data_IF_511049616576
#
_entry.id   IF_511049616576
#
_cell.length_a   1.000
_cell.length_b   1.000
_cell.length_c   1.000
_cell.angle_alpha   90.00
_cell.angle_beta   90.00
_cell.angle_gamma   90.00
#
_symmetry.space_group_name_H-M   'P 1'
#
loop_
_entity.id
_entity.type
_entity.pdbx_description
1 polymer ?
2 polymer ?
3 polymer ?
#
loop_
_entity_poly.entity_id
_entity_poly.type
_entity_poly.pdbx_seq_one_letter_code
_entity_poly.pdbx_strand_id
2 'polydeoxyribonucleotide' '(DA)(DA)(DG)(DA)(DT)(DA)(DA)(DC)(DG)(DA)(DT)(DA)(DT)(DT)(DT)(DA)' ?
3 'polydeoxyribonucleotide' '(DT)(DA)(DA)(DA)(DT)(DA)(DT)(DC)(DG)(DT)(DT)(DA)(DT)(DC)(DT)(DT)' ?
#
# COMPACT_ATOMS: atom_id res chain seq x y z
N UNK A 1 20.65 -4.10 5.15
CA UNK A 1 20.74 -2.66 4.83
C UNK A 1 19.36 -2.04 4.64
N UNK A 2 18.48 -2.71 3.89
CA UNK A 2 17.14 -2.18 3.64
C UNK A 2 16.14 -2.63 4.70
N UNK A 3 16.63 -3.39 5.69
CA UNK A 3 15.79 -3.91 6.77
C UNK A 3 14.71 -4.87 6.27
N UNK A 4 13.98 -5.46 7.22
CA UNK A 4 12.89 -6.40 6.93
C UNK A 4 13.36 -7.64 6.16
N UNK A 5 12.43 -8.54 5.93
CA UNK A 5 12.69 -9.79 5.22
C UNK A 5 11.46 -10.69 5.35
N UNK A 6 11.44 -11.80 4.63
CA UNK A 6 10.31 -12.72 4.69
C UNK A 6 10.12 -13.31 6.09
N UNK A 7 11.22 -13.71 6.71
CA UNK A 7 11.18 -14.29 8.06
C UNK A 7 10.50 -13.36 9.05
N UNK A 8 10.82 -12.07 8.97
CA UNK A 8 10.25 -11.08 9.88
C UNK A 8 8.80 -10.76 9.51
N UNK A 9 8.51 -10.81 8.21
CA UNK A 9 7.16 -10.53 7.71
C UNK A 9 6.17 -11.57 8.24
N UNK A 10 6.62 -12.83 8.27
CA UNK A 10 5.79 -13.92 8.77
C UNK A 10 5.50 -13.72 10.26
N UNK A 11 6.49 -13.17 10.97
CA UNK A 11 6.34 -12.90 12.40
C UNK A 11 5.34 -11.78 12.61
N UNK A 12 5.28 -10.86 11.67
CA UNK A 12 4.37 -9.72 11.74
C UNK A 12 2.92 -10.20 11.89
N UNK A 13 2.53 -11.16 11.05
CA UNK A 13 1.18 -11.73 11.10
C UNK A 13 0.86 -12.27 12.50
N UNK A 14 1.86 -12.88 13.13
CA UNK A 14 1.70 -13.44 14.46
C UNK A 14 1.61 -12.33 15.50
N UNK A 15 2.47 -11.33 15.34
CA UNK A 15 2.51 -10.20 16.25
C UNK A 15 1.22 -9.39 16.20
N UNK A 16 0.73 -9.13 14.99
CA UNK A 16 -0.51 -8.36 14.81
C UNK A 16 -1.68 -9.10 15.45
N UNK A 17 -1.69 -10.42 15.30
CA UNK A 17 -2.74 -11.24 15.85
C UNK A 17 -2.75 -11.21 17.38
N UNK A 18 -1.56 -11.19 17.97
CA UNK A 18 -1.42 -11.18 19.43
C UNK A 18 -1.51 -9.78 20.05
N UNK A 19 -0.83 -8.81 19.45
CA UNK A 19 -0.83 -7.44 19.98
C UNK A 19 -2.01 -6.60 19.53
N UNK A 20 -2.46 -6.81 18.30
CA UNK A 20 -3.59 -6.05 17.79
C UNK A 20 -3.21 -5.19 16.61
N UNK A 21 -4.07 -4.23 16.27
CA UNK A 21 -3.82 -3.36 15.13
C UNK A 21 -3.58 -1.92 15.58
N UNK A 22 -3.13 -1.75 16.81
CA UNK A 22 -2.85 -0.41 17.33
C UNK A 22 -1.65 -0.43 18.28
N UNK A 23 -1.46 -1.53 19.00
CA UNK A 23 -0.34 -1.66 19.93
C UNK A 23 0.95 -2.00 19.18
N UNK A 24 1.24 -1.22 18.13
CA UNK A 24 2.42 -1.43 17.31
C UNK A 24 3.70 -1.10 18.08
N UNK A 25 3.54 -0.41 19.19
CA UNK A 25 4.68 -0.04 20.02
C UNK A 25 5.30 -1.29 20.63
N UNK A 26 4.46 -2.31 20.81
CA UNK A 26 4.91 -3.59 21.34
C UNK A 26 5.86 -4.25 20.36
N UNK A 27 5.55 -4.14 19.08
CA UNK A 27 6.37 -4.71 18.03
C UNK A 27 7.63 -3.87 17.86
N UNK A 28 7.50 -2.57 18.14
CA UNK A 28 8.62 -1.65 18.02
C UNK A 28 9.69 -1.94 19.08
N UNK A 29 9.36 -2.81 20.02
CA UNK A 29 10.31 -3.20 21.06
C UNK A 29 11.22 -4.30 20.54
N UNK A 30 10.74 -5.02 19.53
CA UNK A 30 11.49 -6.09 18.91
C UNK A 30 12.20 -5.53 17.68
N UNK A 31 11.55 -4.57 17.06
CA UNK A 31 12.08 -3.90 15.88
C UNK A 31 12.03 -2.40 16.11
N UNK A 32 13.18 -1.81 16.41
CA UNK A 32 13.24 -0.38 16.71
C UNK A 32 13.84 0.41 15.55
N UNK A 33 14.47 -0.30 14.63
CA UNK A 33 15.11 0.32 13.48
C UNK A 33 14.11 0.66 12.37
N UNK A 34 12.83 0.68 12.71
CA UNK A 34 11.81 0.99 11.73
C UNK A 34 10.69 1.83 12.34
N UNK A 35 10.11 2.68 11.50
CA UNK A 35 8.98 3.52 11.88
C UNK A 35 7.81 2.61 12.24
N UNK A 36 7.28 2.71 13.47
CA UNK A 36 6.15 1.88 13.93
C UNK A 36 5.00 1.80 12.93
N UNK A 37 4.71 2.92 12.28
CA UNK A 37 3.64 2.99 11.30
C UNK A 37 3.94 2.16 10.06
N UNK A 38 5.22 1.93 9.80
CA UNK A 38 5.63 1.17 8.64
C UNK A 38 5.36 -0.31 8.82
N UNK A 39 5.38 -0.77 10.07
CA UNK A 39 5.07 -2.16 10.38
C UNK A 39 3.61 -2.39 10.03
N UNK A 40 2.81 -1.35 10.23
CA UNK A 40 1.39 -1.39 9.93
C UNK A 40 1.21 -1.26 8.42
N UNK A 41 2.10 -0.49 7.81
CA UNK A 41 2.09 -0.25 6.37
C UNK A 41 2.21 -1.57 5.61
N UNK A 42 3.07 -2.46 6.10
CA UNK A 42 3.26 -3.76 5.46
C UNK A 42 2.04 -4.65 5.67
N UNK A 43 1.58 -4.74 6.91
CA UNK A 43 0.40 -5.56 7.23
C UNK A 43 -0.79 -5.12 6.38
N UNK A 44 -0.99 -3.82 6.34
CA UNK A 44 -2.10 -3.21 5.60
C UNK A 44 -1.94 -3.34 4.08
N UNK A 45 -0.71 -3.46 3.60
CA UNK A 45 -0.48 -3.56 2.15
C UNK A 45 -0.07 -4.94 1.68
N UNK A 46 -0.16 -5.97 2.54
CA UNK A 46 0.24 -7.30 2.10
C UNK A 46 -0.64 -8.42 2.65
N UNK A 47 -0.88 -8.44 3.94
CA UNK A 47 -1.67 -9.51 4.55
C UNK A 47 -3.12 -9.10 4.77
N UNK A 48 -3.37 -7.79 4.72
CA UNK A 48 -4.71 -7.26 4.90
C UNK A 48 -5.56 -7.39 3.62
N UNK A 49 -5.07 -6.88 2.47
CA UNK A 49 -5.80 -6.93 1.21
C UNK A 49 -5.31 -8.05 0.30
N UNK A 50 -5.71 -7.96 -0.96
CA UNK A 50 -5.32 -8.93 -1.97
C UNK A 50 -4.87 -8.22 -3.25
N UNK A 51 -3.84 -7.39 -3.12
CA UNK A 51 -3.31 -6.65 -4.26
C UNK A 51 -2.51 -7.54 -5.19
N UNK A 52 -3.22 -8.28 -6.03
CA UNK A 52 -2.59 -9.20 -6.97
C UNK A 52 -3.38 -9.26 -8.27
N UNK A 53 -3.22 -10.37 -9.00
CA UNK A 53 -3.88 -10.58 -10.29
C UNK A 53 -3.97 -9.30 -11.13
N UNK A 54 -2.81 -8.70 -11.40
CA UNK A 54 -2.73 -7.46 -12.21
C UNK A 54 -3.28 -6.25 -11.45
N UNK A 55 -2.95 -5.02 -11.90
CA UNK A 55 -3.43 -3.79 -11.25
C UNK A 55 -4.92 -3.56 -11.51
N UNK A 56 -5.32 -2.30 -11.58
CA UNK A 56 -6.72 -1.96 -11.82
C UNK A 56 -7.02 -2.00 -13.31
N UNK A 57 -8.30 -2.05 -13.65
CA UNK A 57 -8.71 -2.10 -15.04
C UNK A 57 -8.85 -0.68 -15.59
N UNK A 58 -8.88 -0.53 -16.94
CA UNK A 58 -9.03 0.78 -17.59
C UNK A 58 -10.26 1.54 -17.10
N UNK A 59 -11.24 0.81 -16.59
CA UNK A 59 -12.45 1.43 -16.06
C UNK A 59 -12.10 2.24 -14.82
N UNK A 60 -11.20 1.69 -14.02
CA UNK A 60 -10.75 2.35 -12.80
C UNK A 60 -9.76 3.45 -13.15
N UNK A 61 -8.94 3.19 -14.17
CA UNK A 61 -7.94 4.16 -14.63
C UNK A 61 -8.59 5.49 -15.01
N UNK A 62 -9.68 5.41 -15.76
CA UNK A 62 -10.39 6.61 -16.18
C UNK A 62 -11.30 7.14 -15.10
N UNK A 63 -11.58 6.34 -14.09
CA UNK A 63 -12.42 6.75 -12.98
C UNK A 63 -11.57 7.49 -11.96
N UNK A 64 -10.39 6.94 -11.70
CA UNK A 64 -9.44 7.49 -10.75
C UNK A 64 -8.98 8.89 -11.18
N UNK A 65 -9.14 9.19 -12.47
CA UNK A 65 -8.77 10.50 -12.99
C UNK A 65 -9.60 11.57 -12.27
N UNK A 66 -10.89 11.28 -12.13
CA UNK A 66 -11.81 12.19 -11.45
C UNK A 66 -11.76 11.94 -9.95
N UNK A 67 -11.64 10.68 -9.57
CA UNK A 67 -11.55 10.29 -8.16
C UNK A 67 -10.13 10.50 -7.66
N UNK A 68 -9.68 11.73 -7.79
CA UNK A 68 -8.34 12.14 -7.41
C UNK A 68 -8.26 13.66 -7.51
N UNK A 69 -8.74 14.19 -8.62
CA UNK A 69 -8.74 15.63 -8.84
C UNK A 69 -9.81 16.31 -7.99
N UNK A 70 -10.55 15.51 -7.24
CA UNK A 70 -11.60 16.02 -6.37
C UNK A 70 -11.18 15.91 -4.91
N UNK A 71 -10.40 14.89 -4.58
CA UNK A 71 -9.93 14.65 -3.22
C UNK A 71 -8.41 14.55 -3.20
N UNK A 72 -7.76 15.50 -3.85
CA UNK A 72 -6.30 15.53 -3.95
C UNK A 72 -5.64 14.16 -4.03
N UNK A 73 -4.52 13.95 -3.33
CA UNK A 73 -3.82 12.67 -3.31
C UNK A 73 -4.28 11.81 -2.14
N UNK A 74 -5.56 11.89 -1.83
CA UNK A 74 -6.13 11.13 -0.72
C UNK A 74 -6.37 9.68 -1.09
N UNK A 75 -5.33 8.99 -1.53
CA UNK A 75 -5.43 7.58 -1.90
C UNK A 75 -6.06 6.75 -0.79
N UNK A 76 -5.85 7.16 0.46
CA UNK A 76 -6.42 6.50 1.64
C UNK A 76 -7.94 6.42 1.51
N UNK A 77 -8.53 7.49 0.97
CA UNK A 77 -9.97 7.56 0.79
C UNK A 77 -10.38 6.89 -0.53
N UNK A 78 -9.50 6.94 -1.51
CA UNK A 78 -9.77 6.36 -2.81
C UNK A 78 -9.80 4.83 -2.75
N UNK A 79 -8.94 4.24 -1.93
CA UNK A 79 -8.88 2.79 -1.78
C UNK A 79 -10.19 2.26 -1.18
N UNK A 80 -10.96 3.18 -0.60
CA UNK A 80 -12.24 2.84 0.00
C UNK A 80 -13.32 2.71 -1.07
N UNK A 81 -13.12 3.41 -2.18
CA UNK A 81 -14.08 3.35 -3.29
C UNK A 81 -13.74 2.16 -4.18
N UNK A 82 -12.49 1.72 -4.09
CA UNK A 82 -12.01 0.59 -4.87
C UNK A 82 -11.54 -0.51 -3.92
N UNK A 83 -12.51 -1.23 -3.36
CA UNK A 83 -12.25 -2.31 -2.41
C UNK A 83 -11.41 -3.42 -3.03
N UNK A 84 -10.09 -3.27 -2.94
CA UNK A 84 -9.15 -4.26 -3.48
C UNK A 84 -7.69 -3.85 -3.34
N UNK A 85 -7.39 -2.57 -3.49
CA UNK A 85 -6.01 -2.10 -3.41
C UNK A 85 -5.78 -1.14 -2.25
N UNK A 86 -4.54 -1.04 -1.79
CA UNK A 86 -4.19 -0.16 -0.66
C UNK A 86 -3.30 1.01 -1.08
N UNK A 87 -2.99 1.86 -0.10
CA UNK A 87 -2.17 3.06 -0.24
C UNK A 87 -0.87 2.88 -1.02
N UNK A 88 0.18 2.33 -0.37
CA UNK A 88 1.48 2.14 -1.01
C UNK A 88 1.42 1.29 -2.28
N UNK A 89 0.29 0.65 -2.53
CA UNK A 89 0.13 -0.15 -3.73
C UNK A 89 -0.44 0.68 -4.87
N UNK A 90 -1.46 1.47 -4.58
CA UNK A 90 -2.09 2.32 -5.59
C UNK A 90 -1.16 3.47 -5.97
N UNK A 91 -0.56 4.10 -4.96
CA UNK A 91 0.36 5.21 -5.21
C UNK A 91 1.50 4.75 -6.10
N UNK A 92 2.07 3.59 -5.78
CA UNK A 92 3.17 3.03 -6.57
C UNK A 92 2.71 2.76 -7.99
N UNK A 93 1.56 2.13 -8.12
CA UNK A 93 1.01 1.78 -9.43
C UNK A 93 0.55 3.00 -10.23
N UNK A 94 0.08 4.04 -9.55
CA UNK A 94 -0.36 5.24 -10.23
C UNK A 94 0.80 5.91 -10.95
N UNK A 95 1.92 6.04 -10.24
CA UNK A 95 3.11 6.65 -10.82
C UNK A 95 3.66 5.75 -11.91
N UNK A 96 3.51 4.45 -11.70
CA UNK A 96 3.96 3.44 -12.65
C UNK A 96 3.15 3.50 -13.94
N UNK A 97 1.84 3.47 -13.81
CA UNK A 97 0.94 3.51 -14.97
C UNK A 97 1.03 4.85 -15.69
N UNK A 98 1.31 5.92 -14.95
CA UNK A 98 1.40 7.25 -15.52
C UNK A 98 2.59 7.34 -16.48
N UNK A 99 3.62 6.54 -16.21
CA UNK A 99 4.81 6.51 -17.06
C UNK A 99 4.47 5.99 -18.44
N UNK A 100 3.44 5.15 -18.52
CA UNK A 100 3.01 4.58 -19.78
C UNK A 100 1.89 5.40 -20.39
N UNK A 101 1.03 5.94 -19.53
CA UNK A 101 -0.11 6.76 -19.96
C UNK A 101 0.37 8.07 -20.59
N UNK A 102 1.41 8.66 -20.02
CA UNK A 102 1.96 9.91 -20.51
C UNK A 102 2.68 9.76 -21.85
N UNK A 103 2.70 8.55 -22.40
CA UNK A 103 3.35 8.28 -23.68
C UNK A 103 4.85 8.51 -23.65
N UNK A 104 5.48 8.52 -24.82
CA UNK A 104 6.92 8.72 -24.92
C UNK A 104 7.28 9.47 -26.20
N UNK A 105 7.53 10.76 -26.07
CA UNK A 105 7.89 11.59 -27.22
C UNK A 105 9.30 11.25 -27.70
N UNK A 106 9.52 11.33 -29.01
CA UNK A 106 10.81 11.00 -29.59
C UNK A 106 10.95 11.66 -30.96
N UNK A 107 10.06 11.31 -31.86
CA UNK A 107 10.07 11.87 -33.21
C UNK A 107 8.78 11.51 -33.93
#
# INVERSE_FOLDING_TARGET
>A
KVKFTEEEDLKLQQLVMRYGAKDWIRISQLMITRNPRQCRERWNNYINPALRTDPWSPEEDMLLDQKYAEYGPKWNKISKFLKNRSDNNIRNRWMMIARHRAKHQKS
#
